data_IF_882663126025
#
_entry.id   IF_882663126025
#
_cell.length_a   1.000
_cell.length_b   1.000
_cell.length_c   1.000
_cell.angle_alpha   90.00
_cell.angle_beta   90.00
_cell.angle_gamma   90.00
#
_symmetry.space_group_name_H-M   'P 1'
#
loop_
_entity.id
_entity.type
_entity.pdbx_description
1 polymer ?
#
# COMPACT_ATOMS: atom_id res chain seq x y z
N UNK A 1 -36.89 28.35 -9.76
CA UNK A 1 -35.66 27.59 -9.24
C UNK A 1 -35.72 26.05 -8.55
N UNK A 2 -36.90 25.18 -9.16
CA UNK A 2 -37.22 24.23 -8.47
C UNK A 2 -37.08 23.07 -9.05
N UNK A 3 -36.34 22.73 -10.63
CA UNK A 3 -36.74 22.00 -11.61
C UNK A 3 -35.29 21.25 -11.30
N UNK A 4 -33.92 21.62 -10.45
CA UNK A 4 -32.91 21.58 -10.17
C UNK A 4 -32.72 20.23 -9.29
N UNK A 5 -33.52 20.21 -8.03
CA UNK A 5 -33.21 19.52 -7.04
C UNK A 5 -33.82 18.07 -7.68
N UNK A 6 -34.54 17.63 -8.45
CA UNK A 6 -35.05 16.05 -8.54
C UNK A 6 -33.96 15.49 -9.47
N UNK A 7 -33.00 15.74 -9.83
CA UNK A 7 -32.18 14.79 -10.54
C UNK A 7 -30.54 14.61 -9.57
N UNK A 8 -30.88 15.36 -8.51
CA UNK A 8 -29.95 15.47 -7.28
C UNK A 8 -29.88 14.12 -6.51
N UNK A 9 -31.37 13.71 -6.36
CA UNK A 9 -32.23 12.58 -5.28
C UNK A 9 -31.54 11.38 -5.62
N UNK A 10 -30.03 11.08 -6.49
CA UNK A 10 -29.73 9.98 -6.97
C UNK A 10 -28.42 9.95 -6.12
N UNK A 11 -27.80 11.23 -6.43
CA UNK A 11 -26.02 11.21 -5.33
C UNK A 11 -26.18 11.02 -4.37
N UNK A 12 -25.27 10.18 -3.60
CA UNK A 12 -25.43 10.25 -2.55
C UNK A 12 -24.86 11.33 -1.84
N UNK A 13 -25.10 11.91 -0.20
CA UNK A 13 -25.10 12.85 0.28
C UNK A 13 -23.62 13.43 0.38
N UNK A 14 -22.37 12.51 0.25
CA UNK A 14 -21.38 12.39 0.46
C UNK A 14 -20.59 12.81 -0.92
N UNK A 15 -21.22 12.85 -2.22
CA UNK A 15 -20.83 13.41 -3.42
C UNK A 15 -21.37 14.30 -3.80
N UNK A 16 -21.98 15.54 -3.06
CA UNK A 16 -22.55 16.99 -2.61
C UNK A 16 -21.48 17.62 -2.68
N UNK A 17 -20.45 17.39 -1.78
CA UNK A 17 -19.58 17.89 -1.32
C UNK A 17 -17.69 18.61 -2.34
N UNK A 18 -17.45 19.17 -3.09
CA UNK A 18 -16.10 19.21 -3.54
C UNK A 18 -14.91 18.14 -2.99
N UNK A 19 -14.52 18.55 -1.73
CA UNK A 19 -13.80 17.83 -1.77
C UNK A 19 -13.88 16.53 -1.18
N UNK A 20 -14.95 15.78 -1.15
CA UNK A 20 -15.37 14.43 -0.83
C UNK A 20 -15.11 14.01 -2.24
N UNK A 21 -15.61 14.64 -3.28
CA UNK A 21 -15.17 14.18 -5.09
C UNK A 21 -14.06 13.92 -5.09
N UNK A 22 -12.94 14.87 -4.60
CA UNK A 22 -11.79 14.84 -4.70
C UNK A 22 -11.33 13.93 -4.17
N UNK A 23 -11.33 13.58 -2.92
CA UNK A 23 -11.05 12.33 -1.95
C UNK A 23 -11.39 11.17 -2.55
N UNK A 24 -12.56 10.75 -2.83
CA UNK A 24 -12.78 9.99 -3.90
C UNK A 24 -12.19 9.38 -4.88
N UNK A 25 -12.16 10.45 -5.82
CA UNK A 25 -11.46 10.44 -7.04
C UNK A 25 -9.74 9.80 -6.60
N UNK A 26 -8.70 11.00 -5.98
CA UNK A 26 -7.76 10.32 -5.76
C UNK A 26 -7.54 8.86 -4.57
N UNK A 27 -8.39 8.91 -3.69
CA UNK A 27 -8.03 7.85 -3.18
C UNK A 27 -8.30 6.75 -3.84
N UNK A 28 -9.56 6.19 -4.93
CA UNK A 28 -9.71 5.43 -5.45
C UNK A 28 -8.03 4.96 -6.27
N UNK A 29 -7.70 5.92 -7.20
CA UNK A 29 -6.30 5.74 -7.69
C UNK A 29 -5.25 4.91 -6.42
N UNK A 30 -4.91 5.74 -5.61
CA UNK A 30 -4.07 5.50 -4.50
C UNK A 30 -4.56 3.95 -3.69
N UNK A 31 -5.67 3.68 -3.91
CA UNK A 31 -5.72 2.44 -3.27
C UNK A 31 -5.49 1.20 -4.34
N UNK A 32 -6.02 1.68 -5.65
CA UNK A 32 -5.70 0.59 -7.00
C UNK A 32 -4.40 0.25 -6.78
N UNK A 33 -3.62 1.47 -7.08
CA UNK A 33 -2.24 1.12 -6.77
C UNK A 33 -1.29 0.31 -5.31
N UNK A 34 -1.89 0.90 -4.51
CA UNK A 34 -1.12 -0.03 -2.95
C UNK A 34 -2.10 -1.12 -3.60
N UNK A 35 -3.24 -2.04 -3.68
CA UNK A 35 -3.52 -3.39 -3.59
C UNK A 35 -2.99 -3.80 -4.91
N UNK A 36 -2.52 -3.83 -5.68
CA UNK A 36 -1.83 -3.84 -6.75
C UNK A 36 -0.27 -4.28 -6.08
N UNK A 37 0.24 -3.27 -5.92
CA UNK A 37 1.37 -3.21 -5.49
C UNK A 37 1.74 -4.48 -4.46
N UNK A 38 0.86 -3.66 -3.19
CA UNK A 38 1.06 -4.39 -2.00
C UNK A 38 0.76 -6.26 -2.13
N UNK A 39 0.11 -6.65 -2.99
CA UNK A 39 -0.35 -8.11 -3.60
C UNK A 39 1.02 -8.65 -3.46
N UNK A 40 2.10 -8.01 -4.81
CA UNK A 40 3.31 -8.43 -4.42
C UNK A 40 4.59 -8.47 -3.62
N UNK A 41 4.28 -7.33 -2.86
CA UNK A 41 4.98 -6.57 -1.85
C UNK A 41 5.01 -7.91 -1.06
N UNK A 42 3.56 -8.56 -0.71
CA UNK A 42 2.97 -9.48 0.52
C UNK A 42 4.04 -10.72 -0.18
N UNK A 43 3.48 -11.26 -1.30
CA UNK A 43 4.18 -12.38 -2.38
C UNK A 43 5.39 -12.25 -1.87
N UNK A 44 6.69 -11.26 -2.02
CA UNK A 44 8.12 -11.29 -2.01
C UNK A 44 8.28 -11.34 -0.47
N UNK A 45 7.14 -11.03 0.65
CA UNK A 45 7.73 -10.92 1.79
C UNK A 45 8.29 -9.51 2.03
N UNK A 46 8.38 -8.56 1.13
CA UNK A 46 8.94 -7.18 1.35
C UNK A 46 8.32 -6.11 1.76
N UNK A 47 7.49 -6.72 2.46
CA UNK A 47 6.20 -5.41 3.01
C UNK A 47 7.39 -4.27 3.84
N UNK A 48 8.16 -4.69 4.70
CA UNK A 48 9.28 -3.23 5.65
C UNK A 48 9.81 -3.20 4.47
N UNK A 49 10.25 -3.00 3.22
CA UNK A 49 10.51 -1.78 2.34
C UNK A 49 9.38 -0.90 1.89
N UNK A 50 8.02 -1.18 2.14
CA UNK A 50 7.32 -0.40 1.32
C UNK A 50 7.11 0.92 3.06
N UNK A 51 7.41 0.06 3.77
CA UNK A 51 7.56 1.30 5.40
C UNK A 51 8.91 1.90 5.35
N UNK A 52 10.07 1.33 5.11
CA UNK A 52 11.14 2.55 4.97
C UNK A 52 10.32 3.60 3.87
N UNK A 53 10.18 3.03 3.20
CA UNK A 53 9.95 4.34 1.47
C UNK A 53 9.00 5.31 1.96
N UNK A 54 8.09 5.01 3.06
CA UNK A 54 7.25 5.90 3.20
C UNK A 54 8.12 6.86 4.25
N UNK A 55 9.10 6.52 4.84
CA UNK A 55 9.80 6.94 5.48
C UNK A 55 10.86 8.10 4.74
N UNK A 56 11.41 7.48 3.75
CA UNK A 56 12.09 8.51 2.57
C UNK A 56 11.65 9.28 2.25
N UNK A 57 9.77 9.05 1.92
CA UNK A 57 9.46 9.73 1.27
C UNK A 57 8.72 11.16 2.18
N UNK A 58 8.82 10.92 3.33
CA UNK A 58 8.57 11.59 4.45
C UNK A 58 10.11 12.91 4.61
N UNK A 59 11.37 11.97 4.60
CA UNK A 59 12.34 12.64 4.31
C UNK A 59 12.58 13.77 3.44
N UNK A 60 12.33 12.75 2.55
CA UNK A 60 12.26 14.05 1.44
C UNK A 60 11.65 15.14 0.93
N UNK A 61 10.30 14.96 1.61
CA UNK A 61 9.47 16.28 1.77
C UNK A 61 10.02 16.93 2.47
N UNK A 62 10.21 16.94 3.99
CA UNK A 62 11.16 17.59 4.39
C UNK A 62 12.79 18.06 4.18
N UNK A 63 13.74 17.59 2.95
CA UNK A 63 14.56 18.24 2.75
C UNK A 63 14.53 19.40 1.48
N UNK A 64 12.83 19.04 1.02
CA UNK A 64 12.72 20.12 0.13
C UNK A 64 12.32 21.04 0.44
N UNK A 65 11.20 21.26 1.65
CA UNK A 65 10.86 22.10 2.24
C UNK A 65 11.89 23.12 2.90
N UNK A 66 13.07 22.28 3.44
CA UNK A 66 14.40 23.20 4.12
C UNK A 66 14.86 23.83 3.14
N UNK A 67 15.20 23.15 1.86
CA UNK A 67 15.77 23.74 0.55
C UNK A 67 14.62 25.07 -0.13
N UNK A 68 13.56 25.40 0.22
CA UNK A 68 12.60 26.23 -0.21
C UNK A 68 11.99 25.91 -1.82
N UNK A 69 11.87 24.44 -1.77
CA UNK A 69 11.94 23.56 -2.79
C UNK A 69 10.45 23.15 -2.83
N UNK A 70 9.99 22.99 -3.99
CA UNK A 70 8.70 21.60 -3.52
C UNK A 70 8.51 20.78 -2.81
N UNK A 71 7.40 20.35 -2.26
CA UNK A 71 7.40 19.32 -1.45
C UNK A 71 7.09 18.15 -2.03
N UNK A 72 6.74 17.66 -3.54
CA UNK A 72 5.94 17.01 -4.41
C UNK A 72 7.23 16.55 -4.90
N UNK A 73 8.39 18.03 -5.36
CA UNK A 73 9.58 16.97 -6.11
C UNK A 73 10.51 16.24 -5.04
N UNK A 74 10.66 16.78 -4.08
CA UNK A 74 11.30 16.01 -2.79
C UNK A 74 10.69 14.88 -2.50
N UNK A 75 9.46 14.68 -2.29
CA UNK A 75 9.11 13.24 -1.61
C UNK A 75 8.86 12.33 -2.49
N UNK A 76 9.00 13.06 -4.01
CA UNK A 76 8.90 11.75 -5.15
C UNK A 76 10.41 11.58 -5.61
N UNK A 77 11.17 12.81 -5.66
CA UNK A 77 12.37 11.99 -6.52
C UNK A 77 13.08 11.61 -5.25
N UNK A 78 13.13 12.15 -4.18
CA UNK A 78 13.79 10.96 -2.96
C UNK A 78 12.98 9.30 -3.38
N UNK A 79 12.27 8.97 -2.62
CA UNK A 79 11.75 8.13 -2.57
C UNK A 79 11.96 7.07 -3.78
N UNK A 80 12.01 7.81 -5.07
CA UNK A 80 12.10 6.64 -6.36
C UNK A 80 13.42 6.70 -6.37
N UNK A 81 14.29 7.68 -6.15
CA UNK A 81 15.78 7.27 -6.54
C UNK A 81 16.09 6.51 -4.88
N UNK A 82 15.53 6.77 -3.72
CA UNK A 82 16.31 5.61 -2.86
C UNK A 82 15.35 4.08 -3.17
N UNK A 83 14.20 3.60 -3.63
CA UNK A 83 13.66 2.65 -3.91
C UNK A 83 14.76 2.01 -4.88
N UNK A 84 15.18 2.56 -5.98
CA UNK A 84 15.83 2.62 -7.31
C UNK A 84 17.10 2.35 -6.65
N UNK A 85 17.97 2.56 -5.38
CA UNK A 85 19.12 2.44 -5.18
C UNK A 85 19.31 1.59 -4.06
N UNK A 86 18.03 0.69 -3.52
CA UNK A 86 18.13 -0.17 -2.69
C UNK A 86 17.69 -1.60 -3.57
N UNK A 87 16.93 -1.17 -5.19
CA UNK A 87 17.01 -2.38 -5.73
C UNK A 87 18.29 -2.92 -6.67
N UNK A 88 19.06 -1.99 -6.68
CA UNK A 88 20.57 -1.74 -7.40
C UNK A 88 21.40 -2.54 -6.41
N UNK A 89 21.35 -2.31 -5.33
CA UNK A 89 22.37 -2.60 -4.10
C UNK A 89 21.98 -4.22 -3.60
N UNK A 90 20.58 -5.07 -3.84
CA UNK A 90 20.10 -5.62 -3.14
C UNK A 90 20.51 -7.13 -4.09
N UNK A 91 19.92 -8.02 -3.98
CA UNK A 91 20.42 -9.63 -4.42
C UNK A 91 19.11 -9.40 -6.08
N UNK A 92 19.87 -9.64 -6.98
CA UNK A 92 18.51 -9.77 -8.08
C UNK A 92 17.31 -8.66 -8.38
N UNK A 93 17.85 -7.85 -7.91
CA UNK A 93 16.79 -6.41 -7.93
C UNK A 93 15.58 -6.71 -6.68
N UNK A 94 15.97 -7.28 -5.85
CA UNK A 94 15.21 -7.61 -4.46
C UNK A 94 15.66 -6.50 -3.26
N UNK A 95 15.15 -5.61 -2.68
CA UNK A 95 16.35 -5.03 -1.27
C UNK A 95 16.39 -6.42 -0.24
N UNK A 96 17.47 -6.59 0.32
CA UNK A 96 17.87 -7.41 1.06
C UNK A 96 17.44 -6.87 3.08
N UNK A 97 17.48 -7.53 3.91
CA UNK A 97 16.92 -6.64 5.20
C UNK A 97 17.91 -5.85 5.76
N UNK A 98 19.12 -5.86 5.28
CA UNK A 98 20.04 -5.08 5.98
C UNK A 98 20.12 -3.85 4.98
N UNK A 99 20.11 -3.77 3.88
CA UNK A 99 19.87 -2.86 2.96
C UNK A 99 18.29 -1.71 3.48
N UNK A 100 17.25 -2.54 3.82
CA UNK A 100 16.23 -1.76 3.92
C UNK A 100 16.50 -1.49 5.28
N UNK A 101 16.88 -2.05 6.55
CA UNK A 101 17.14 -1.78 7.71
C UNK A 101 18.15 -0.48 8.06
N UNK A 102 18.87 -0.59 7.34
CA UNK A 102 20.13 0.79 6.98
C UNK A 102 19.65 1.93 6.42
N UNK A 103 19.03 1.95 5.30
CA UNK A 103 18.57 2.93 4.84
C UNK A 103 17.20 3.82 5.85
N UNK A 104 16.29 2.34 6.29
CA UNK A 104 15.82 3.32 7.08
C UNK A 104 15.97 4.00 8.37
N UNK A 105 17.24 3.61 9.21
CA UNK A 105 17.81 4.39 10.35
C UNK A 105 18.14 5.66 9.48
N UNK A 106 18.89 5.46 8.30
CA UNK A 106 19.46 6.75 7.80
C UNK A 106 18.51 7.85 7.54
N UNK A 107 17.20 7.07 6.88
CA UNK A 107 16.11 8.09 6.66
C UNK A 107 15.35 8.81 8.05
N UNK A 108 15.44 7.77 8.96
CA UNK A 108 15.13 8.56 9.86
C UNK A 108 16.14 9.65 10.87
N UNK A 109 17.03 9.36 10.55
CA UNK A 109 18.21 10.44 11.18
C UNK A 109 17.83 11.89 10.39
N UNK A 110 18.32 11.76 9.09
CA UNK A 110 18.22 12.47 8.05
C UNK A 110 16.57 13.43 7.93
N UNK A 111 15.66 12.39 8.42
CA UNK A 111 14.23 13.16 8.61
C UNK A 111 14.17 14.44 9.81
N UNK A 112 14.62 13.72 11.24
CA UNK A 112 14.89 14.66 11.81
C UNK A 112 15.70 16.26 12.10
N UNK A 113 17.23 15.68 10.92
CA UNK A 113 17.82 16.64 11.02
C UNK A 113 17.21 17.95 9.87
N UNK A 114 16.46 17.48 8.88
CA UNK A 114 15.30 18.38 8.10
C UNK A 114 14.60 19.41 8.60
N UNK A 115 13.83 18.13 9.22
CA UNK A 115 13.07 19.14 10.40
C UNK A 115 13.26 19.99 11.34
N UNK A 116 14.35 19.53 11.82
CA UNK A 116 15.03 20.32 12.64
C UNK A 116 15.38 22.05 12.01
N UNK A 117 16.22 22.01 10.40
CA UNK A 117 16.58 22.74 9.65
C UNK A 117 15.09 23.55 9.37
N UNK A 118 14.24 23.05 9.07
CA UNK A 118 13.00 23.64 8.41
C UNK A 118 11.88 24.48 9.73
N UNK A 119 12.37 23.29 11.34
CA UNK A 119 11.48 24.47 12.00
C UNK A 119 12.23 25.53 12.62
N UNK A 120 13.84 25.33 13.07
CA UNK A 120 14.31 26.56 12.94
C UNK A 120 14.25 28.42 11.88
N UNK A 121 14.45 27.49 11.01
CA UNK A 121 14.37 28.34 9.97
C UNK A 121 12.99 29.03 9.20
N UNK A 122 11.76 28.66 10.55
CA UNK A 122 10.33 28.71 10.26
C UNK A 122 10.00 29.11 11.01
N UNK A 123 9.50 30.96 11.34
CA UNK A 123 8.80 31.60 11.88
C UNK A 123 7.08 30.98 12.39
N UNK A 124 7.14 30.04 13.36
CA UNK A 124 5.94 29.73 13.75
C UNK A 124 5.43 28.94 13.39
N UNK A 125 4.48 29.29 12.31
CA UNK A 125 3.52 28.97 11.53
C UNK A 125 3.58 28.09 10.26
N UNK A 126 5.10 27.01 10.52
CA UNK A 126 5.28 26.41 9.69
C UNK A 126 5.36 24.77 10.10
N UNK A 127 5.58 24.67 11.37
CA UNK A 127 5.56 23.97 12.58
C UNK A 127 3.89 22.48 12.16
N UNK A 128 3.05 22.75 11.36
CA UNK A 128 2.00 21.94 10.62
C UNK A 128 2.55 21.14 9.58
N UNK A 129 3.89 21.52 8.61
CA UNK A 129 3.67 20.98 7.43
C UNK A 129 4.00 19.21 7.53
N UNK A 130 5.24 19.14 8.14
CA UNK A 130 5.78 17.83 8.49
C UNK A 130 4.39 17.13 9.41
N UNK A 131 3.77 17.81 10.04
CA UNK A 131 2.65 16.59 11.08
C UNK A 131 1.79 16.26 9.60
N UNK A 132 1.24 17.24 8.28
CA UNK A 132 0.44 16.82 7.63
C UNK A 132 1.05 15.84 6.52
N UNK A 133 2.54 16.18 6.10
CA UNK A 133 2.94 14.78 6.08
C UNK A 133 2.94 13.29 6.46
N UNK A 134 3.27 13.40 7.93
CA UNK A 134 3.23 12.40 8.90
C UNK A 134 1.27 11.81 8.40
N UNK A 135 1.01 12.32 8.72
CA UNK A 135 -0.67 12.01 9.06
C UNK A 135 -1.61 11.67 7.52
N UNK A 136 -1.14 12.66 6.58
CA UNK A 136 -1.79 12.89 5.31
C UNK A 136 -2.76 13.79 5.31
N UNK A 137 -3.43 14.31 4.24
CA UNK A 137 -4.26 14.26 4.16
C UNK A 137 -5.17 15.14 3.03
N UNK A 138 -5.64 13.90 2.73
CA UNK A 138 -6.63 13.52 1.44
C UNK A 138 -7.83 14.08 1.58
N UNK A 139 -8.45 15.25 2.51
CA UNK A 139 -9.36 16.45 2.68
C UNK A 139 -9.27 16.96 1.80
N UNK A 140 -8.25 17.29 2.13
CA UNK A 140 -6.96 18.78 1.96
C UNK A 140 -6.87 19.12 0.51
N UNK A 141 -7.03 17.70 -0.80
CA UNK A 141 -6.62 17.65 -1.91
C UNK A 141 -7.41 18.71 -2.95
N UNK A 142 -6.42 19.41 -3.38
CA UNK A 142 -7.25 20.72 -4.58
C UNK A 142 -7.32 19.00 -5.77
N UNK A 143 -8.45 19.86 -6.75
CA UNK A 143 -9.15 19.24 -8.00
C UNK A 143 -8.09 18.85 -8.24
N UNK A 144 -6.88 20.14 -8.86
CA UNK A 144 -5.92 19.18 -9.74
C UNK A 144 -5.02 18.57 -9.22
N UNK A 145 -4.61 18.33 -7.90
CA UNK A 145 -4.01 17.16 -6.96
C UNK A 145 -4.48 16.13 -6.99
N UNK A 146 -5.93 15.94 -7.14
CA UNK A 146 -6.77 14.78 -6.91
C UNK A 146 -6.91 14.17 -8.07
N UNK A 147 -6.51 14.72 -9.49
CA UNK A 147 -6.81 14.63 -10.80
C UNK A 147 -4.91 13.69 -11.04
N UNK A 148 -4.07 14.61 -10.78
CA UNK A 148 -2.90 13.70 -10.10
C UNK A 148 -2.48 13.31 -9.52
N UNK A 149 -3.18 12.93 -8.58
CA UNK A 149 -3.07 11.64 -7.65
C UNK A 149 -3.50 10.34 -8.44
N UNK A 150 -4.88 10.30 -8.66
CA UNK A 150 -5.47 9.85 -9.68
C UNK A 150 -4.46 8.68 -11.06
N UNK A 151 -4.31 9.87 -12.01
CA UNK A 151 -3.52 9.67 -12.80
C UNK A 151 -2.38 8.79 -12.34
N UNK A 152 -1.20 9.15 -11.44
CA UNK A 152 -0.27 8.86 -11.03
C UNK A 152 -0.91 7.03 -10.58
N UNK A 153 -1.66 7.22 -9.64
CA UNK A 153 -1.69 5.72 -9.12
C UNK A 153 -2.84 4.94 -10.24
N UNK A 154 -3.41 5.43 -11.38
CA UNK A 154 -3.44 4.65 -12.70
C UNK A 154 -2.96 3.70 -13.34
N UNK A 155 -1.54 4.99 -13.64
CA UNK A 155 0.19 4.75 -14.01
C UNK A 155 0.43 3.65 -13.53
N UNK A 156 0.62 3.72 -11.97
CA UNK A 156 1.47 2.35 -11.30
C UNK A 156 0.63 1.40 -11.45
N UNK A 157 -0.61 1.25 -11.52
CA UNK A 157 -1.62 0.09 -11.40
C UNK A 157 -1.36 -0.42 -12.99
N UNK A 158 -1.41 0.37 -13.82
CA UNK A 158 -1.04 -0.23 -15.56
C UNK A 158 0.01 -0.84 -15.46
N UNK A 159 0.99 0.00 -14.79
CA UNK A 159 2.56 -0.66 -14.36
C UNK A 159 2.60 -1.91 -14.20
N UNK A 160 1.74 -2.31 -12.83
CA UNK A 160 2.25 -3.62 -12.34
C UNK A 160 1.29 -4.15 -12.83
N UNK A 161 0.45 -4.31 -13.63
CA UNK A 161 -0.58 -5.03 -14.12
C UNK A 161 0.24 -6.02 -15.58
N UNK A 162 0.94 -4.65 -16.45
CA UNK A 162 2.22 -4.91 -17.23
C UNK A 162 3.08 -6.19 -16.78
N UNK A 163 3.98 -5.64 -15.92
CA UNK A 163 4.84 -6.47 -15.31
C UNK A 163 4.28 -7.79 -14.61
N UNK A 164 3.43 -8.07 -14.26
CA UNK A 164 2.29 -8.90 -13.21
C UNK A 164 2.74 -10.21 -13.68
N UNK A 165 3.02 -10.98 -14.84
CA UNK A 165 3.05 -11.86 -15.61
C UNK A 165 4.38 -12.81 -15.10
N UNK A 166 5.37 -11.32 -15.46
CA UNK A 166 6.63 -12.04 -15.21
C UNK A 166 7.12 -12.23 -14.07
N UNK A 167 6.38 -10.75 -12.96
CA UNK A 167 6.98 -10.46 -11.53
C UNK A 167 6.45 -11.81 -10.98
N UNK A 168 5.28 -12.33 -11.44
CA UNK A 168 4.80 -13.95 -10.55
C UNK A 168 5.73 -14.77 -10.56
N UNK A 169 6.10 -14.69 -11.79
CA UNK A 169 6.99 -15.92 -12.22
C UNK A 169 8.32 -16.49 -11.79
N UNK A 170 8.95 -14.70 -11.75
CA UNK A 170 10.12 -14.67 -10.53
C UNK A 170 9.62 -14.39 -9.44
N UNK A 171 9.11 -14.44 -8.73
CA UNK A 171 8.20 -14.43 -7.11
C UNK A 171 8.24 -15.76 -7.13
N UNK A 172 7.69 -16.85 -7.48
CA UNK A 172 7.43 -18.17 -7.16
C UNK A 172 8.51 -18.81 -7.57
N UNK A 173 9.48 -18.54 -8.28
CA UNK A 173 10.63 -19.55 -9.13
C UNK A 173 11.27 -18.61 -9.64
N UNK A 174 12.87 -17.78 -9.31
CA UNK A 174 13.83 -17.06 -9.59
C UNK A 174 14.47 -17.82 -10.75
N UNK A 175 14.77 -19.02 -10.40
CA UNK A 175 16.21 -19.39 -11.33
C UNK A 175 15.91 -20.34 -12.51
N UNK A 176 14.07 -20.43 -12.41
CA UNK A 176 13.68 -21.09 -13.76
C UNK A 176 13.38 -19.61 -14.38
N UNK A 177 12.94 -18.55 -14.20
CA UNK A 177 12.45 -17.50 -14.76
C UNK A 177 14.12 -16.96 -14.97
N UNK A 178 15.01 -16.88 -14.41
CA UNK A 178 16.58 -16.37 -15.29
C UNK A 178 16.91 -17.60 -16.28
N UNK A 179 16.28 -18.65 -16.26
CA UNK A 179 16.87 -19.78 -16.99
C UNK A 179 15.93 -19.65 -18.59
N UNK A 180 14.50 -19.01 -18.05
CA UNK A 180 13.82 -18.40 -19.38
C UNK A 180 13.84 -17.14 -19.75
N UNK A 181 14.99 -16.67 -19.23
CA UNK A 181 15.72 -15.36 -20.08
C UNK A 181 14.56 -14.13 -19.46
N UNK A 182 14.10 -14.23 -18.24
CA UNK A 182 13.25 -12.85 -17.59
C UNK A 182 14.69 -12.16 -17.14
N UNK A 183 14.52 -10.69 -17.37
CA UNK A 183 15.63 -9.94 -16.96
C UNK A 183 15.43 -9.78 -15.66
N UNK A 184 15.57 -10.63 -14.18
CA UNK A 184 15.07 -10.71 -12.99
C UNK A 184 15.57 -9.53 -12.13
N UNK A 185 16.88 -8.84 -12.63
CA UNK A 185 17.38 -7.59 -11.72
C UNK A 185 16.78 -6.57 -12.39
N UNK A 186 16.55 -5.98 -13.46
CA UNK A 186 15.66 -5.07 -14.08
C UNK A 186 14.01 -5.02 -13.93
N UNK A 187 13.50 -6.19 -13.32
CA UNK A 187 12.37 -6.31 -13.02
C UNK A 187 12.18 -6.41 -11.80
N UNK A 188 12.88 -6.38 -10.93
CA UNK A 188 13.02 -6.27 -9.34
C UNK A 188 13.16 -4.94 -9.16
N UNK A 189 14.19 -4.37 -9.58
CA UNK A 189 14.66 -2.77 -9.77
C UNK A 189 13.22 -1.72 -9.81
N UNK A 190 12.42 -2.42 -11.34
CA UNK A 190 11.46 -1.86 -11.90
C UNK A 190 10.34 -1.67 -10.88
N UNK A 191 10.02 -3.24 -9.86
CA UNK A 191 9.04 -2.95 -9.22
C UNK A 191 9.65 -1.99 -8.24
N UNK A 192 10.48 -2.33 -7.45
CA UNK A 192 10.89 -1.05 -6.53
C UNK A 192 10.71 0.32 -6.44
N UNK A 193 11.14 0.24 -7.85
CA UNK A 193 10.22 2.01 -8.22
C UNK A 193 8.84 2.47 -8.51
N UNK A 194 8.08 0.83 -8.70
CA UNK A 194 6.60 0.99 -8.05
C UNK A 194 6.16 1.07 -7.13
N UNK A 195 7.07 0.49 -6.03
CA UNK A 195 6.20 0.56 -4.77
C UNK A 195 7.05 1.99 -4.11
N UNK A 196 8.08 2.40 -4.42
CA UNK A 196 8.60 3.93 -4.52
C UNK A 196 7.75 5.35 -4.95
N UNK A 197 7.27 4.49 -5.41
CA UNK A 197 6.25 5.73 -6.34
C UNK A 197 4.99 5.67 -5.52
N UNK A 198 4.24 4.84 -5.22
CA UNK A 198 3.12 3.77 -4.50
C UNK A 198 3.45 4.97 -2.91
N UNK A 199 4.62 4.49 -2.37
CA UNK A 199 4.56 4.86 -1.09
C UNK A 199 5.03 6.40 -0.83
N UNK A 200 5.06 6.84 -2.13
CA UNK A 200 5.28 8.37 -2.32
C UNK A 200 3.74 9.50 -2.39
N UNK A 201 3.16 8.37 -2.83
CA UNK A 201 1.63 8.93 -3.35
C UNK A 201 0.92 8.64 -2.74
N UNK A 202 0.50 7.42 -1.60
CA UNK A 202 -0.07 6.91 -0.49
C UNK A 202 0.51 8.47 0.92
N UNK A 203 1.81 8.48 0.88
CA UNK A 203 2.32 9.09 2.04
C UNK A 203 1.42 10.67 2.38
N UNK A 204 1.64 11.32 1.07
CA UNK A 204 0.57 12.54 0.64
C UNK A 204 -0.55 12.90 0.89
N UNK A 205 -1.43 11.64 0.76
CA UNK A 205 -2.63 11.25 0.87
C UNK A 205 -3.32 11.06 2.29
N UNK A 206 -2.47 9.62 2.59
CA UNK A 206 -2.84 8.91 3.64
C UNK A 206 -2.15 9.26 5.11
N UNK A 207 -0.30 9.56 4.43
CA UNK A 207 0.56 9.75 5.67
C UNK A 207 1.36 8.86 5.49
N UNK A 208 2.55 8.77 6.22
CA UNK A 208 4.00 7.98 6.07
C UNK A 208 3.58 6.74 7.10
N UNK A 209 3.08 7.19 8.25
CA UNK A 209 3.00 6.44 9.50
C UNK A 209 1.73 5.18 9.19
N UNK A 210 1.09 5.22 8.31
CA UNK A 210 -0.18 4.66 8.20
C UNK A 210 -0.32 3.87 6.52
N UNK A 211 0.24 4.53 5.78
CA UNK A 211 0.78 3.83 4.50
C UNK A 211 0.54 1.67 4.34
N UNK A 212 1.37 1.34 5.63
CA UNK A 212 1.68 0.18 6.08
C UNK A 212 0.37 -0.58 5.91
N UNK A 213 -0.79 -0.14 6.38
CA UNK A 213 -1.65 -0.46 6.80
C UNK A 213 -2.76 -0.70 5.28
N UNK A 214 -2.61 0.21 4.69
CA UNK A 214 -3.37 -0.08 3.18
C UNK A 214 -2.66 -0.91 1.85
N UNK A 215 -1.37 -0.84 1.96
CA UNK A 215 -0.29 -1.48 1.41
C UNK A 215 -0.61 -2.79 1.77
N UNK A 216 -0.61 -3.31 2.78
CA UNK A 216 0.07 -4.94 3.36
C UNK A 216 -1.79 -5.63 3.53
N UNK A 217 -2.15 -4.90 4.12
CA UNK A 217 -3.39 -5.46 5.13
C UNK A 217 -4.40 -5.87 4.10
N UNK A 218 -4.87 -5.30 2.93
CA UNK A 218 -6.22 -6.02 2.08
C UNK A 218 -5.31 -6.80 0.64
N UNK A 219 -4.09 -7.07 0.80
CA UNK A 219 -3.09 -8.12 0.17
C UNK A 219 -3.41 -9.06 0.75
N UNK A 220 -2.74 -9.25 2.36
CA UNK A 220 -2.88 -9.92 3.06
C UNK A 220 -4.23 -10.96 3.31
N UNK A 221 -5.18 -10.37 3.40
CA UNK A 221 -6.41 -10.72 3.24
C UNK A 221 -6.53 -11.57 2.24
N UNK A 222 -6.27 -11.12 0.98
CA UNK A 222 -6.80 -11.69 -0.16
C UNK A 222 -5.61 -13.10 -0.56
N UNK A 223 -4.03 -13.12 -0.26
CA UNK A 223 -3.65 -14.30 0.20
C UNK A 223 -4.51 -14.80 0.91
N UNK A 224 -4.70 -14.81 2.10
CA UNK A 224 -5.82 -16.12 2.77
C UNK A 224 -7.04 -16.15 1.93
N UNK A 225 -7.56 -15.28 1.46
CA UNK A 225 -9.12 -15.60 0.64
C UNK A 225 -9.02 -16.15 -0.35
N UNK A 226 -7.81 -16.53 -0.96
CA UNK A 226 -7.66 -16.78 -2.10
C UNK A 226 -6.29 -17.61 -3.32
N UNK A 227 -6.44 -18.61 -3.60
CA UNK A 227 -4.80 -19.11 -4.10
C UNK A 227 -4.57 -18.98 -5.63
N UNK A 228 -5.63 -18.45 -5.66
CA UNK A 228 -5.33 -18.12 -7.76
C UNK A 228 -5.02 -16.64 -8.11
N UNK A 229 -3.30 -16.58 -8.51
CA UNK A 229 -2.70 -15.75 -8.25
C UNK A 229 -3.24 -14.16 -8.66
N UNK A 230 -4.02 -14.28 -9.97
CA UNK A 230 -4.92 -13.15 -10.57
C UNK A 230 -5.92 -12.92 -10.15
N UNK A 231 -7.35 -13.51 -9.26
CA UNK A 231 -7.92 -13.54 -8.54
C UNK A 231 -7.60 -12.87 -7.00
N UNK A 232 -6.31 -13.05 -6.57
CA UNK A 232 -5.63 -12.61 -5.44
C UNK A 232 -5.85 -10.96 -5.30
N UNK A 233 -5.37 -11.03 -7.04
CA UNK A 233 -3.87 -9.61 -7.33
C UNK A 233 -5.74 -8.66 -7.51
N UNK A 234 -6.90 -9.07 -8.34
CA UNK A 234 -7.99 -8.03 -8.64
C UNK A 234 -8.73 -8.13 -7.15
N UNK A 235 -8.44 -9.12 -6.17
CA UNK A 235 -9.10 -9.35 -4.82
C UNK A 235 -8.84 -8.22 -3.39
N UNK A 236 -7.14 -8.05 -3.65
CA UNK A 236 -6.60 -7.19 -2.85
C UNK A 236 -6.54 -5.76 -3.16
N UNK A 237 -6.87 -5.96 -5.06
CA UNK A 237 -6.75 -4.15 -5.27
C UNK A 237 -8.35 -3.80 -4.40
N UNK A 238 -9.46 -4.81 -4.77
CA UNK A 238 -10.58 -4.42 -4.49
C UNK A 238 -11.27 -4.16 -3.05
N UNK A 239 -10.34 -5.37 -2.41
CA UNK A 239 -9.95 -4.55 -0.84
C UNK A 239 -9.46 -3.21 -0.66
N UNK A 240 -8.89 -2.87 -1.49
CA UNK A 240 -7.90 -1.70 -0.81
C UNK A 240 -8.88 -0.97 -1.16
N UNK A 241 -9.34 -0.42 -2.14
CA UNK A 241 -10.60 0.24 -2.67
C UNK A 241 -11.41 0.14 -1.59
N UNK A 242 -11.92 -0.42 -1.54
CA UNK A 242 -13.02 -1.07 -0.66
C UNK A 242 -12.92 -0.39 0.83
N UNK A 243 -11.80 -0.39 1.49
CA UNK A 243 -10.99 0.06 2.67
C UNK A 243 -10.99 1.62 2.50
N UNK A 244 -10.70 2.28 1.63
CA UNK A 244 -10.32 3.77 1.18
C UNK A 244 -12.19 4.44 1.23
N UNK A 245 -12.88 3.43 0.48
CA UNK A 245 -14.26 3.92 0.21
C UNK A 245 -15.10 4.03 1.16
N UNK A 246 -14.82 3.15 2.33
CA UNK A 246 -15.96 2.91 3.52
C UNK A 246 -14.89 3.58 4.90
N UNK A 247 -13.48 4.11 4.54
CA UNK A 247 -13.38 4.63 5.51
C UNK A 247 -13.48 6.36 5.41
N UNK A 248 -13.17 6.62 3.98
CA UNK A 248 -13.81 7.86 3.80
C UNK A 248 -15.07 7.92 4.20
N UNK A 249 -16.13 7.45 3.95
CA UNK A 249 -17.83 7.80 4.46
C UNK A 249 -17.93 7.26 5.68
N UNK A 250 -16.92 6.69 6.58
CA UNK A 250 -16.98 6.28 7.99
C UNK A 250 -16.47 8.19 8.42
N UNK A 251 -15.54 8.58 8.34
CA UNK A 251 -14.93 9.93 8.45
C UNK A 251 -15.64 11.14 8.44
N UNK A 252 -16.79 10.76 7.11
CA UNK A 252 -17.45 12.01 6.91
C UNK A 252 -18.88 11.48 7.93
N UNK A 253 -18.95 10.86 8.02
CA UNK A 253 -20.55 10.29 8.84
C UNK A 253 -19.74 11.09 10.38
N UNK A 254 -18.94 10.30 10.78
CA UNK A 254 -18.41 10.67 12.01
C UNK A 254 -17.32 11.91 12.44
N UNK A 255 -17.21 12.77 11.96
CA UNK A 255 -16.36 14.31 11.77
C UNK A 255 -15.23 14.47 12.70
N UNK A 256 -15.48 12.81 14.28
CA UNK A 256 -14.56 13.20 15.37
C UNK A 256 -13.19 12.13 14.71
N UNK A 257 -13.56 11.25 13.91
CA UNK A 257 -12.56 10.20 13.23
C UNK A 257 -11.89 10.76 12.15
N UNK A 258 -10.33 10.39 12.21
CA UNK A 258 -9.82 11.25 11.24
C UNK A 258 -10.01 10.36 10.13
N UNK A 259 -9.83 10.43 8.34
CA UNK A 259 -9.77 9.99 7.30
C UNK A 259 -8.64 8.84 7.39
N UNK A 260 -7.69 9.48 7.48
CA UNK A 260 -6.20 7.83 7.97
C UNK A 260 -6.92 7.02 8.38
N UNK A 261 -7.21 7.29 9.91
CA UNK A 261 -7.36 6.41 10.86
C UNK A 261 -8.66 5.22 10.67
N UNK A 262 -9.60 5.98 9.61
CA UNK A 262 -10.74 5.22 9.56
C UNK A 262 -10.12 4.46 8.55
N UNK A 263 -9.67 4.70 7.36
CA UNK A 263 -9.72 3.67 6.03
C UNK A 263 -8.50 2.86 6.95
N UNK A 264 -7.53 3.04 7.26
CA UNK A 264 -7.06 1.81 7.94
C UNK A 264 -7.41 1.33 9.11
N UNK A 265 -8.19 1.59 9.85
CA UNK A 265 -9.58 0.69 10.90
C UNK A 265 -10.09 0.21 9.88
N UNK A 266 -11.00 0.33 9.26
CA UNK A 266 -11.18 -0.65 7.85
C UNK A 266 -10.29 -1.49 7.31
N UNK A 267 -9.27 -1.22 6.84
CA UNK A 267 -8.52 -2.41 5.98
C UNK A 267 -7.87 -3.65 7.33
N UNK A 268 -7.52 -3.36 8.32
CA UNK A 268 -6.95 -3.82 9.25
C UNK A 268 -8.51 -4.82 9.82
N UNK A 269 -9.48 -4.45 9.87
CA UNK A 269 -10.97 -5.45 9.83
C UNK A 269 -11.17 -6.26 8.78
N UNK A 270 -11.00 -5.77 7.54
CA UNK A 270 -11.38 -6.71 6.61
C UNK A 270 -10.09 -8.22 6.63
N UNK A 271 -8.86 -7.32 6.85
CA UNK A 271 -7.81 -8.72 7.36
C UNK A 271 -8.10 -9.76 8.35
N UNK A 272 -8.84 -9.25 9.31
CA UNK A 272 -8.74 -9.91 10.78
C UNK A 272 -10.27 -10.44 10.21
N UNK A 273 -11.32 -10.26 9.42
CA UNK A 273 -12.23 -11.23 8.72
C UNK A 273 -11.52 -12.11 8.07
N UNK A 274 -11.19 -11.74 7.13
CA UNK A 274 -10.40 -12.57 6.23
C UNK A 274 -9.68 -14.12 6.77
N UNK A 275 -8.82 -13.51 7.75
CA UNK A 275 -8.03 -14.33 8.94
C UNK A 275 -9.24 -15.21 9.76
N UNK A 276 -10.08 -14.49 9.86
CA UNK A 276 -11.10 -15.47 11.04
C UNK A 276 -11.77 -16.70 9.85
N UNK A 277 -12.20 -15.69 8.95
CA UNK A 277 -12.65 -17.36 8.05
C UNK A 277 -11.97 -18.32 7.38
N UNK A 278 -10.90 -18.14 7.06
CA UNK A 278 -9.61 -18.99 6.68
C UNK A 278 -9.66 -19.96 7.66
N UNK A 279 -9.40 -19.58 8.65
CA UNK A 279 -9.26 -20.13 9.98
C UNK A 279 -10.32 -21.10 10.25
N UNK A 280 -11.58 -20.83 10.13
CA UNK A 280 -12.55 -21.36 10.68
C UNK A 280 -13.16 -22.42 9.13
N UNK A 281 -12.71 -22.34 8.00
CA UNK A 281 -12.81 -23.11 6.90
C UNK A 281 -11.63 -24.15 7.08
N UNK A 282 -10.26 -23.74 7.56
CA UNK A 282 -9.33 -24.90 8.03
C UNK A 282 -10.20 -26.24 9.17
N UNK A 283 -10.71 -25.55 10.23
CA UNK A 283 -11.02 -26.43 11.19
C UNK A 283 -12.11 -27.40 10.90
N UNK A 284 -12.69 -26.53 9.95
CA UNK A 284 -13.96 -27.58 9.47
C UNK A 284 -13.61 -29.06 8.90
N UNK A 285 -12.43 -28.54 7.81
CA UNK A 285 -11.74 -29.38 7.28
C UNK A 285 -10.92 -30.28 7.97
N UNK A 286 -10.44 -30.28 9.12
CA UNK A 286 -10.23 -31.22 9.42
C UNK A 286 -10.93 -32.17 10.98
N UNK A 287 -12.08 -31.30 10.97
CA UNK A 287 -13.68 -31.98 12.16
C UNK A 287 -14.42 -33.05 11.19
N UNK A 288 -14.51 -32.75 9.63
CA UNK A 288 -14.77 -33.28 8.70
C UNK A 288 -13.91 -35.15 8.42
N UNK A 289 -12.69 -35.44 8.49
CA UNK A 289 -12.05 -36.42 8.56
C UNK A 289 -12.34 -37.74 8.96
N UNK A 290 -12.91 -38.98 7.83
CA UNK A 290 -13.22 -40.47 8.55
C UNK A 290 -12.79 -40.71 9.72
N UNK A 291 -13.26 -40.86 10.52
CA UNK A 291 -13.16 -41.39 12.46
C UNK A 291 -12.64 -42.70 11.83
N UNK A 292 -11.32 -42.78 12.20
CA UNK A 292 -10.56 -44.27 12.46
C UNK A 292 -10.56 -45.13 11.79
N UNK A 293 -11.14 -45.37 10.52
CA UNK A 293 -10.67 -47.18 10.28
C UNK A 293 -9.30 -47.74 10.95
N UNK A 294 -9.93 -48.53 12.02
CA UNK A 294 -8.52 -48.89 13.07
C UNK A 294 -8.12 -49.98 11.94
N UNK A 295 -7.06 -49.65 11.38
CA UNK A 295 -6.13 -50.87 11.12
C UNK A 295 -6.29 -51.83 11.94
N UNK A 296 -6.76 -52.74 12.15
CA UNK A 296 -6.31 -53.83 12.89
C UNK A 296 -4.82 -54.74 12.14
N UNK A 297 -3.97 -54.54 12.68
CA UNK A 297 -3.22 -55.04 12.31
C UNK A 297 -3.68 -56.48 12.48
N UNK A 298 -3.27 -58.02 11.46
CA UNK A 298 -3.45 -59.17 11.87
C UNK A 298 -2.70 -60.00 12.41
N UNK A 299 -2.01 -59.94 13.57
CA UNK A 299 -1.53 -60.94 14.34
C UNK A 299 -1.71 -62.55 14.35
N UNK A 300 -0.40 -62.85 13.14
CA UNK A 300 -0.20 -64.17 13.04
C UNK A 300 0.54 -64.33 12.02
N UNK A 301 1.79 -64.59 11.82
CA UNK A 301 2.80 -65.37 11.74
C UNK A 301 3.82 -65.49 12.29
N UNK A 302 3.88 -66.57 13.72
CA UNK A 302 4.77 -67.36 14.47
C UNK A 302 5.33 -68.97 13.82
N UNK A 303 5.56 -69.12 12.93
CA UNK A 303 6.02 -70.79 12.34
C UNK A 303 7.44 -70.38 12.00
#
# INVERSE_FOLDING_TARGET
>A
MTGTLAVLGWVPPVFVHPFMRNAFLAGTGIAACCGAVGYFVVLRAQVFTGDALSHVAFTGALAALAAGADLRLGLFGATVAVAVGMGMLGRSGRADDVVIGSVFAWMLGLGVLFLSIYTSNSSGANGTAGVSVLFGSILGLSAGAARAAALIGAMVFAGVILIARPLLFASLDEAVAAARGVPIRALGVGFLALVGLTAAETTQAVGALLLLGLLAAPAAAAHQLTTHPFRGLALATALAIGAMWVGLATSYAVPSVPPSFAIIATAVVMYAGASTLHGAARRGFFAGGPSGESLAIPEGIHG
#
